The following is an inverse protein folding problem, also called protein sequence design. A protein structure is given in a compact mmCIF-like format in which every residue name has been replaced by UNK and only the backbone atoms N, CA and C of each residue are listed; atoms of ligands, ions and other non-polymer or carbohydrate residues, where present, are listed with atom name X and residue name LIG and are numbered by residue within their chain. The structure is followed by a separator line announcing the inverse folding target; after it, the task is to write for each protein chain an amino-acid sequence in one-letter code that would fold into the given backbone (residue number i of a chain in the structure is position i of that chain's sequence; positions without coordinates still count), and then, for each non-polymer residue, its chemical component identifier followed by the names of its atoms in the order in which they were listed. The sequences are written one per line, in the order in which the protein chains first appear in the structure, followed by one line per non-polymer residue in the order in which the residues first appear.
data_IF_416979048606
#
_entry.id   IF_416979048606
#
_cell.length_a   1.000
_cell.length_b   1.000
_cell.length_c   1.000
_cell.angle_alpha   90.00
_cell.angle_beta   90.00
_cell.angle_gamma   90.00
#
_symmetry.space_group_name_H-M   'P 1'
#
loop_
_entity.id
_entity.type
_entity.pdbx_description
1 polymer ?
#
# COMPACT_ATOMS: atom_id res chain seq x y z
N UNK A 1 34.34 -22.56 36.33
CA UNK A 1 35.67 -22.68 37.11
C UNK A 1 36.23 -22.86 35.57
N UNK A 2 37.09 -22.00 35.13
CA UNK A 2 38.41 -21.70 33.55
C UNK A 2 37.15 -21.33 32.79
N UNK A 3 37.70 -20.76 31.71
CA UNK A 3 39.04 -20.29 31.39
C UNK A 3 38.53 -19.46 29.83
N UNK A 4 39.31 -17.82 29.59
CA UNK A 4 39.49 -17.21 28.81
C UNK A 4 40.38 -18.07 27.37
N UNK A 5 39.75 -17.80 26.46
CA UNK A 5 40.99 -17.56 25.27
C UNK A 5 40.55 -16.38 24.05
N UNK A 6 41.86 -16.22 23.31
CA UNK A 6 41.21 -14.48 22.83
C UNK A 6 42.18 -14.37 21.54
N UNK A 7 42.08 -14.39 20.38
CA UNK A 7 42.56 -13.96 19.13
C UNK A 7 42.17 -13.23 18.03
N UNK A 8 42.48 -12.21 17.51
CA UNK A 8 43.17 -12.06 17.41
C UNK A 8 44.33 -11.83 16.05
N UNK A 9 44.13 -12.04 15.06
CA UNK A 9 44.94 -11.27 13.75
C UNK A 9 44.43 -11.62 12.46
N UNK A 10 44.10 -11.50 11.10
CA UNK A 10 44.73 -9.81 10.20
C UNK A 10 44.85 -9.57 9.27
N UNK A 11 44.51 -9.13 8.70
CA UNK A 11 44.46 -8.49 7.22
C UNK A 11 44.03 -9.06 5.94
N UNK A 12 43.21 -8.20 4.98
CA UNK A 12 43.97 -6.64 4.58
C UNK A 12 43.18 -6.15 3.21
N UNK A 13 43.80 -4.90 3.30
CA UNK A 13 43.16 -3.45 2.18
C UNK A 13 41.89 -3.77 1.43
N UNK A 14 40.98 -2.81 1.30
CA UNK A 14 41.51 -1.79 0.37
C UNK A 14 41.06 -0.44 0.58
N UNK A 15 42.23 0.60 0.36
CA UNK A 15 41.76 1.62 0.39
C UNK A 15 40.84 2.35 -0.65
N UNK A 16 40.01 3.45 -0.79
CA UNK A 16 39.50 4.21 -1.42
C UNK A 16 40.22 5.58 -0.83
N UNK A 17 40.61 6.67 -1.69
CA UNK A 17 41.42 8.00 -1.58
C UNK A 17 39.96 8.80 -1.33
N UNK A 18 40.34 9.64 -0.18
CA UNK A 18 39.48 10.88 -1.00
C UNK A 18 40.15 12.38 -0.42
N UNK A 19 40.41 13.34 -1.03
CA UNK A 19 41.19 14.18 -1.14
C UNK A 19 40.89 15.35 -0.02
N UNK A 20 41.72 15.58 0.77
CA UNK A 20 40.68 16.72 1.93
C UNK A 20 40.95 18.15 1.16
N UNK A 21 40.32 19.08 1.31
CA UNK A 21 40.59 20.39 1.18
C UNK A 21 41.47 21.08 2.11
N UNK A 22 42.43 21.61 1.12
CA UNK A 22 43.87 22.11 1.88
C UNK A 22 43.59 23.72 1.34
N UNK A 23 43.46 25.29 1.83
CA UNK A 23 43.66 26.25 2.07
C UNK A 23 44.46 26.79 3.80
N UNK A 24 45.21 27.71 3.80
CA UNK A 24 45.53 28.19 3.02
C UNK A 24 47.27 29.26 3.36
N UNK A 25 48.03 29.94 2.41
CA UNK A 25 48.37 30.55 3.14
C UNK A 25 48.12 31.94 2.11
N UNK A 26 48.93 32.91 3.17
CA UNK A 26 48.70 34.55 2.73
C UNK A 26 50.11 35.34 2.89
N UNK A 27 50.79 35.97 1.59
CA UNK A 27 51.82 36.85 2.43
C UNK A 27 51.69 37.91 0.64
N UNK A 28 51.89 39.25 1.20
CA UNK A 28 51.37 40.11 0.67
C UNK A 28 52.27 40.67 -0.28
N UNK A 29 52.22 41.91 -1.52
CA UNK A 29 52.91 42.95 -1.99
C UNK A 29 51.94 43.75 -2.23
N UNK A 30 52.46 45.10 -2.62
CA UNK A 30 51.55 46.36 -2.88
C UNK A 30 51.40 46.95 -4.01
N UNK A 31 50.72 47.24 -4.42
CA UNK A 31 50.18 48.53 -5.36
C UNK A 31 49.32 48.98 -6.32
N UNK A 32 48.42 49.41 -7.04
CA UNK A 32 47.63 51.05 -6.59
C UNK A 32 47.63 50.94 -7.89
N UNK A 33 45.93 51.43 -7.97
CA UNK A 33 45.38 52.76 -8.94
C UNK A 33 44.37 51.75 -9.60
N UNK A 34 42.51 52.54 -9.97
CA UNK A 34 41.76 52.83 -10.51
C UNK A 34 42.20 52.28 -11.75
N UNK A 35 41.35 51.82 -12.88
CA UNK A 35 40.51 52.43 -13.55
C UNK A 35 39.16 51.38 -14.75
N UNK A 36 38.33 52.51 -15.36
CA UNK A 36 36.46 51.91 -15.45
C UNK A 36 37.21 51.12 -16.98
N UNK A 37 35.77 50.94 -17.34
CA UNK A 37 35.57 49.78 -18.49
C UNK A 37 35.69 48.79 -18.84
N UNK A 38 35.24 47.50 -19.69
CA UNK A 38 34.29 48.29 -20.64
C UNK A 38 32.69 47.04 -20.37
N UNK A 39 31.69 47.38 -21.45
CA UNK A 39 30.75 46.49 -21.88
C UNK A 39 31.76 44.89 -21.75
N UNK A 40 30.72 43.89 -22.12
CA UNK A 40 31.21 43.00 -22.38
C UNK A 40 30.44 41.53 -22.04
N UNK A 41 29.05 42.01 -23.44
CA UNK A 41 27.74 41.34 -22.94
C UNK A 41 27.97 40.33 -24.10
N UNK A 42 28.42 38.69 -23.36
CA UNK A 42 28.71 37.73 -24.30
C UNK A 42 27.31 36.58 -23.45
N UNK A 43 26.72 36.00 -24.19
CA UNK A 43 25.30 35.07 -24.48
C UNK A 43 25.62 33.90 -23.51
N UNK A 44 24.94 33.84 -22.71
CA UNK A 44 24.06 32.58 -22.47
C UNK A 44 24.85 31.01 -22.37
N UNK A 45 24.79 30.84 -20.93
CA UNK A 45 24.62 29.38 -20.39
C UNK A 45 24.40 29.66 -19.44
N UNK A 46 23.63 29.81 -18.97
CA UNK A 46 22.47 29.02 -17.78
C UNK A 46 22.82 27.05 -17.52
N UNK A 47 24.03 27.17 -17.43
CA UNK A 47 24.37 25.49 -17.50
C UNK A 47 23.51 25.08 -16.62
N UNK A 48 22.16 24.38 -16.38
CA UNK A 48 22.01 23.89 -15.30
C UNK A 48 22.81 22.40 -14.97
N UNK A 49 23.45 22.67 -14.11
CA UNK A 49 24.66 20.78 -14.22
C UNK A 49 23.67 20.55 -13.44
N UNK A 50 22.87 19.44 -13.41
CA UNK A 50 22.37 18.49 -13.49
C UNK A 50 22.85 18.08 -12.38
N UNK A 51 22.78 18.01 -10.47
CA UNK A 51 23.35 17.24 -9.95
C UNK A 51 22.39 15.27 -9.92
N UNK A 52 23.08 15.19 -11.76
CA UNK A 52 22.85 13.58 -11.73
C UNK A 52 23.96 13.06 -10.70
N UNK A 53 23.64 13.07 -9.34
CA UNK A 53 25.11 12.27 -8.48
C UNK A 53 24.33 10.98 -7.71
N UNK A 54 24.32 9.77 -8.81
CA UNK A 54 24.33 8.33 -8.46
C UNK A 54 23.47 7.75 -8.07
N UNK A 55 22.08 7.59 -8.28
CA UNK A 55 21.07 6.83 -8.58
C UNK A 55 21.14 5.77 -9.68
N UNK A 56 22.43 5.03 -10.57
CA UNK A 56 22.13 4.26 -11.53
C UNK A 56 21.59 2.77 -12.06
N UNK A 57 20.51 3.12 -10.94
CA UNK A 57 20.08 1.52 -10.36
C UNK A 57 18.67 1.25 -10.71
N UNK A 58 17.96 2.46 -10.86
CA UNK A 58 16.80 2.13 -10.74
C UNK A 58 16.04 2.52 -12.17
N UNK A 59 15.34 1.94 -12.96
CA UNK A 59 15.01 1.77 -14.58
C UNK A 59 13.84 2.71 -14.57
N UNK A 60 13.83 4.15 -14.71
CA UNK A 60 13.39 5.19 -14.84
C UNK A 60 11.69 5.17 -15.86
N UNK A 61 11.76 3.93 -16.99
CA UNK A 61 10.64 3.80 -17.66
C UNK A 61 10.11 1.83 -17.09
N UNK A 62 9.26 1.86 -16.14
CA UNK A 62 9.11 0.88 -15.24
C UNK A 62 7.86 0.28 -15.95
N UNK A 63 7.58 -1.00 -16.37
CA UNK A 63 6.65 -1.71 -17.89
C UNK A 63 6.14 -3.52 -16.65
N UNK A 64 7.57 -3.42 -16.02
CA UNK A 64 7.04 -5.02 -15.38
C UNK A 64 7.55 -4.83 -13.62
N UNK A 65 6.58 -5.74 -12.92
CA UNK A 65 6.75 -6.02 -11.44
C UNK A 65 8.60 -7.03 -11.15
N UNK A 66 8.78 -7.45 -12.54
CA UNK A 66 10.30 -8.20 -12.48
C UNK A 66 11.35 -6.88 -12.83
N UNK A 67 11.14 -6.06 -13.50
CA UNK A 67 12.10 -5.18 -13.69
C UNK A 67 12.15 -4.08 -11.76
N UNK A 68 10.70 -4.11 -11.59
CA UNK A 68 11.21 -3.70 -10.26
C UNK A 68 12.05 -4.20 -8.97
N UNK A 69 11.53 -5.78 -9.02
CA UNK A 69 12.16 -6.63 -8.18
C UNK A 69 13.88 -6.43 -8.37
N UNK A 70 14.41 -6.25 -9.99
CA UNK A 70 15.50 -6.03 -9.88
C UNK A 70 16.26 -4.94 -9.73
N UNK A 71 15.31 -3.82 -9.99
CA UNK A 71 16.14 -2.73 -9.43
C UNK A 71 16.23 -2.71 -8.02
N UNK A 72 15.34 -3.03 -7.38
CA UNK A 72 15.17 -2.71 -6.11
C UNK A 72 16.41 -3.86 -5.39
N UNK A 73 16.60 -5.23 -6.00
CA UNK A 73 17.57 -6.09 -5.78
C UNK A 73 19.32 -5.25 -5.82
N UNK A 74 19.13 -4.46 -6.75
CA UNK A 74 20.44 -3.79 -7.49
C UNK A 74 20.45 -2.61 -6.52
N UNK A 75 19.78 -2.03 -6.03
CA UNK A 75 19.84 -0.72 -4.95
C UNK A 75 19.15 -0.68 -3.86
N UNK A 76 19.87 -1.19 -2.89
CA UNK A 76 19.35 -1.27 -1.24
C UNK A 76 18.94 -0.24 -0.35
N UNK A 77 19.26 0.79 -1.37
CA UNK A 77 18.16 2.17 -0.41
C UNK A 77 16.52 1.96 -1.10
N UNK A 78 16.59 0.99 -2.02
CA UNK A 78 15.13 0.99 -2.10
C UNK A 78 14.00 0.33 -1.08
N UNK A 79 14.83 -1.07 -0.99
CA UNK A 79 14.10 -1.52 0.57
C UNK A 79 14.61 -1.20 1.82
N UNK A 80 15.46 -0.32 2.03
CA UNK A 80 15.99 -0.03 3.42
C UNK A 80 15.22 1.28 4.22
N UNK A 81 15.03 2.50 2.45
CA UNK A 81 14.13 3.66 2.66
C UNK A 81 12.81 3.53 2.04
N UNK A 82 11.63 3.56 2.63
CA UNK A 82 10.46 3.94 2.04
C UNK A 82 10.47 5.19 1.35
N UNK A 83 11.27 6.07 1.31
CA UNK A 83 11.07 7.59 1.17
C UNK A 83 11.79 7.82 -0.28
N UNK A 84 12.57 7.15 -0.18
CA UNK A 84 13.46 6.99 -1.67
C UNK A 84 12.89 6.02 -2.68
N UNK A 85 12.48 4.99 -2.17
CA UNK A 85 11.60 3.95 -3.31
C UNK A 85 9.92 4.74 -3.51
N UNK A 86 9.32 5.53 -3.22
CA UNK A 86 8.45 6.64 -3.23
C UNK A 86 9.29 7.77 -4.23
N UNK A 87 10.37 8.53 -4.03
CA UNK A 87 10.73 9.20 -4.71
C UNK A 87 11.39 8.28 -6.60
N UNK A 88 11.59 7.10 -6.31
CA UNK A 88 12.13 6.60 -7.69
C UNK A 88 10.83 5.75 -8.35
N UNK A 89 9.75 5.56 -7.36
CA UNK A 89 8.34 5.12 -8.28
C UNK A 89 7.95 6.42 -8.59
N UNK A 90 7.59 7.68 -8.21
CA UNK A 90 7.43 8.89 -8.49
C UNK A 90 7.74 9.35 -9.88
N UNK A 91 9.25 9.36 -10.34
CA UNK A 91 10.02 9.40 -11.60
C UNK A 91 9.72 8.67 -12.41
N UNK A 92 9.71 7.38 -12.41
CA UNK A 92 9.18 6.28 -13.38
C UNK A 92 7.80 6.86 -13.78
N UNK A 93 6.73 7.06 -12.82
CA UNK A 93 5.80 7.04 -13.23
C UNK A 93 5.72 9.30 -14.02
N UNK A 94 6.20 10.05 -13.29
CA UNK A 94 6.32 10.85 -14.05
C UNK A 94 6.98 10.81 -15.61
N UNK A 95 8.10 9.80 -16.00
CA UNK A 95 8.42 8.94 -17.54
C UNK A 95 7.46 8.24 -17.99
N UNK A 96 6.71 7.43 -17.80
CA UNK A 96 5.77 6.53 -18.10
C UNK A 96 4.93 6.15 -16.86
N UNK A 97 3.63 7.04 -16.78
CA UNK A 97 2.24 6.75 -16.13
C UNK A 97 1.74 5.64 -16.59
N UNK A 98 1.53 4.91 -17.37
CA UNK A 98 0.27 3.48 -17.55
C UNK A 98 1.40 2.42 -17.09
N UNK A 99 2.81 2.11 -17.74
CA UNK A 99 3.65 1.24 -17.08
C UNK A 99 3.75 1.03 -15.68
N UNK A 100 3.88 2.13 -14.84
CA UNK A 100 4.28 2.24 -13.51
C UNK A 100 3.15 1.84 -13.01
N UNK A 101 1.76 2.59 -13.31
CA UNK A 101 0.48 2.40 -12.62
C UNK A 101 0.27 1.06 -13.04
N UNK A 102 0.52 0.09 -14.07
CA UNK A 102 0.40 -1.28 -14.47
C UNK A 102 1.29 -1.98 -13.27
N UNK A 103 2.38 -1.52 -13.21
CA UNK A 103 3.12 -2.79 -11.77
C UNK A 103 2.72 -2.33 -10.18
N UNK A 104 2.23 -1.05 -10.19
CA UNK A 104 1.60 -0.80 -8.72
C UNK A 104 0.52 -1.49 -8.69
N UNK A 105 -0.24 -1.90 -9.84
CA UNK A 105 -1.55 -3.07 -9.43
C UNK A 105 -1.09 -4.08 -9.83
N UNK A 106 -0.29 -4.91 -10.21
CA UNK A 106 0.42 -6.12 -10.37
C UNK A 106 0.73 -6.04 -9.06
N UNK A 107 1.63 -5.59 -8.26
CA UNK A 107 2.50 -5.63 -7.35
C UNK A 107 1.09 -6.12 -5.91
N UNK A 108 -0.17 -4.84 -5.98
CA UNK A 108 -1.32 -5.32 -5.11
C UNK A 108 -1.81 -6.66 -5.50
N UNK A 109 -1.71 -6.96 -6.43
CA UNK A 109 -2.70 -8.52 -6.90
C UNK A 109 -1.28 -9.23 -6.65
N UNK A 110 -0.29 -9.58 -6.93
CA UNK A 110 0.75 -10.50 -6.40
C UNK A 110 0.70 -10.31 -4.71
N UNK A 111 0.56 -9.61 -3.60
CA UNK A 111 0.60 -9.23 -2.32
C UNK A 111 -0.46 -10.22 -2.06
N UNK A 112 -1.75 -9.71 -2.69
CA UNK A 112 -3.08 -10.55 -2.12
C UNK A 112 -3.59 -11.90 -2.84
N UNK A 113 -2.99 -11.77 -4.10
CA UNK A 113 -3.63 -13.82 -4.90
C UNK A 113 -2.46 -14.62 -4.95
N UNK A 114 -0.96 -14.41 -4.84
CA UNK A 114 -0.07 -14.95 -5.21
C UNK A 114 0.47 -15.20 -3.99
N UNK A 115 0.86 -14.29 -2.57
CA UNK A 115 1.63 -14.42 -1.84
C UNK A 115 0.44 -14.78 -0.67
N UNK A 116 -0.77 -14.27 -1.39
CA UNK A 116 -1.75 -15.06 0.02
C UNK A 116 -1.85 -14.19 0.97
N UNK A 117 -1.71 -13.20 1.29
CA UNK A 117 -1.22 -12.53 2.66
C UNK A 117 -2.10 -12.28 3.64
N UNK A 118 -3.29 -12.13 3.19
CA UNK A 118 -4.86 -12.47 4.13
C UNK A 118 -4.89 -13.66 4.10
N UNK A 119 -4.61 -14.43 3.66
CA UNK A 119 -4.88 -16.69 4.55
C UNK A 119 -3.72 -16.95 5.36
N UNK A 120 -2.57 -16.60 4.81
CA UNK A 120 -1.09 -16.89 5.69
C UNK A 120 -1.44 -16.68 7.19
N UNK A 121 -1.62 -15.27 7.19
CA UNK A 121 -1.36 -14.81 8.43
C UNK A 121 -0.12 -14.11 9.32
N UNK A 122 0.95 -14.39 8.49
CA UNK A 122 2.44 -13.85 8.59
C UNK A 122 2.55 -12.49 8.18
N UNK A 123 1.19 -11.51 8.05
CA UNK A 123 1.60 -10.17 8.40
C UNK A 123 2.30 -9.34 8.86
N UNK A 124 3.15 -10.12 9.92
CA UNK A 124 3.81 -9.51 11.11
C UNK A 124 4.60 -8.92 10.78
N UNK A 125 5.83 -9.31 9.95
CA UNK A 125 6.64 -8.80 9.61
C UNK A 125 6.42 -7.69 8.87
N UNK A 126 5.19 -7.35 8.02
CA UNK A 126 5.06 -5.87 7.32
C UNK A 126 3.91 -5.18 8.05
N UNK A 127 3.16 -5.75 9.04
CA UNK A 127 2.12 -5.13 9.96
C UNK A 127 1.67 -3.50 9.33
N UNK A 128 2.85 -3.13 10.19
CA UNK A 128 2.90 -1.69 10.37
C UNK A 128 3.06 -0.85 9.13
N UNK A 129 3.38 -1.74 7.93
CA UNK A 129 3.42 -0.96 6.40
C UNK A 129 1.57 -1.38 6.06
N UNK A 130 0.98 -1.74 6.43
CA UNK A 130 -0.40 -2.21 5.95
C UNK A 130 -1.17 -0.62 6.95
N UNK A 131 -1.32 -0.83 7.70
CA UNK A 131 -1.71 0.67 8.78
C UNK A 131 -1.11 0.71 10.56
N UNK A 132 -1.59 0.06 11.32
CA UNK A 132 -1.97 -0.02 12.66
C UNK A 132 -0.51 -0.55 13.06
N UNK A 133 -0.58 -1.72 12.48
CA UNK A 133 -0.03 -2.59 12.43
C UNK A 133 -0.40 -4.06 13.52
N UNK A 134 -1.40 -4.07 13.70
CA UNK A 134 -2.26 -5.03 14.55
C UNK A 134 -3.28 -5.99 14.15
N UNK A 135 -3.86 -5.69 13.07
CA UNK A 135 -5.08 -6.45 12.26
C UNK A 135 -4.99 -6.79 11.09
N UNK A 136 -5.35 -7.94 10.50
CA UNK A 136 -5.35 -8.45 9.17
C UNK A 136 -6.27 -7.03 8.47
N UNK A 137 -7.19 -6.66 9.53
CA UNK A 137 -8.59 -5.88 8.57
C UNK A 137 -7.11 -4.33 8.60
N UNK A 138 -6.27 -4.35 8.79
CA UNK A 138 -4.88 -3.34 7.91
C UNK A 138 -5.06 -3.06 6.71
N UNK A 139 -5.14 -4.45 6.34
CA UNK A 139 -4.69 -4.92 4.45
C UNK A 139 -5.85 -4.42 3.83
N UNK A 140 -6.16 -4.14 3.02
CA UNK A 140 -7.18 -3.75 1.49
C UNK A 140 -7.51 -4.71 0.34
N UNK A 141 -8.17 -5.25 0.18
CA UNK A 141 -9.42 -5.25 1.19
C UNK A 141 -9.44 -6.51 1.81
N UNK A 142 -10.60 -6.26 3.30
CA UNK A 142 -10.77 -7.56 3.84
C UNK A 142 -11.69 -7.67 4.17
N UNK A 143 -12.16 -8.91 4.82
CA UNK A 143 -13.81 -9.26 5.24
C UNK A 143 -14.11 -9.13 6.69
N UNK A 144 -13.41 -8.05 7.65
CA UNK A 144 -13.16 -7.56 8.80
C UNK A 144 -14.39 -6.50 8.78
N UNK A 145 -14.05 -5.67 10.23
CA UNK A 145 -15.18 -4.33 10.53
C UNK A 145 -14.58 -3.17 9.50
N UNK A 146 -12.98 -2.71 9.56
CA UNK A 146 -12.32 -1.77 8.44
C UNK A 146 -12.09 -2.26 7.08
N UNK A 147 -12.29 -3.43 6.91
CA UNK A 147 -12.19 -3.59 4.80
C UNK A 147 -13.78 -3.51 4.49
N UNK A 148 -14.71 -3.83 4.78
CA UNK A 148 -16.10 -3.99 5.22
C UNK A 148 -17.00 -2.86 5.45
N UNK A 149 -15.76 -1.55 5.99
CA UNK A 149 -16.41 -0.27 6.05
C UNK A 149 -17.73 -0.35 6.74
N UNK A 150 -17.73 -0.76 7.81
CA UNK A 150 -18.85 -0.94 9.11
C UNK A 150 -19.22 0.18 9.79
N UNK A 151 -17.95 0.69 10.10
CA UNK A 151 -17.58 1.58 11.15
C UNK A 151 -18.06 3.14 10.24
N UNK A 152 -18.02 3.23 8.75
CA UNK A 152 -18.42 4.53 8.30
C UNK A 152 -19.64 4.47 8.07
N UNK A 153 -20.37 3.78 7.72
CA UNK A 153 -21.42 3.25 7.32
C UNK A 153 -22.51 3.27 9.33
N UNK A 154 -22.04 3.04 10.21
CA UNK A 154 -22.67 2.89 11.09
C UNK A 154 -21.94 3.47 12.39
N UNK A 155 -22.88 3.57 13.42
CA UNK A 155 -22.11 3.96 14.66
C UNK A 155 -21.28 2.86 15.22
N UNK A 156 -20.47 3.30 16.45
CA UNK A 156 -19.42 2.32 16.68
C UNK A 156 -20.15 1.18 17.57
N UNK A 157 -21.31 1.40 18.06
CA UNK A 157 -21.96 0.49 18.79
C UNK A 157 -22.53 -0.85 18.20
N UNK A 158 -23.12 0.47 16.52
CA UNK A 158 -23.45 -0.71 15.91
C UNK A 158 -22.74 -1.24 14.83
N UNK A 159 -21.73 -1.24 15.01
CA UNK A 159 -20.74 -1.50 14.29
C UNK A 159 -19.72 -2.74 14.60
N UNK A 160 -19.98 -2.70 16.13
CA UNK A 160 -19.82 -3.75 17.33
C UNK A 160 -20.91 -4.97 17.07
N UNK A 161 -22.13 -4.80 17.20
CA UNK A 161 -23.44 -5.88 17.05
C UNK A 161 -22.97 -6.54 15.49
N UNK A 162 -22.66 -5.49 14.64
CA UNK A 162 -22.42 -6.08 13.26
C UNK A 162 -21.12 -7.33 13.57
N UNK A 163 -20.11 -7.33 13.78
CA UNK A 163 -19.14 -7.19 13.94
C UNK A 163 -19.13 -8.95 15.16
N UNK A 164 -19.79 -9.29 16.37
CA UNK A 164 -20.34 -10.03 16.98
C UNK A 164 -21.10 -11.00 15.98
N UNK A 165 -22.01 -10.75 15.30
CA UNK A 165 -23.24 -11.54 14.48
C UNK A 165 -22.18 -11.88 13.70
N UNK A 166 -21.54 -11.20 12.49
CA UNK A 166 -20.86 -11.49 11.36
C UNK A 166 -19.77 -11.53 11.01
N UNK A 167 -18.65 -11.74 12.16
CA UNK A 167 -17.39 -12.30 12.03
C UNK A 167 -17.35 -13.07 11.20
N UNK A 168 -16.11 -12.62 10.08
CA UNK A 168 -15.60 -13.49 8.92
C UNK A 168 -14.07 -13.77 9.61
N UNK A 169 -13.89 -14.68 10.02
CA UNK A 169 -12.40 -14.57 10.22
C UNK A 169 -11.03 -15.30 9.71
N UNK A 170 -11.90 -16.05 8.29
CA UNK A 170 -11.38 -16.49 7.58
C UNK A 170 -11.23 -15.98 6.34
N UNK A 171 -10.27 -15.90 5.17
CA UNK A 171 -10.16 -14.77 4.22
C UNK A 171 -9.29 -15.51 3.12
N UNK A 172 -9.62 -15.34 1.48
CA UNK A 172 -9.19 -16.14 0.54
C UNK A 172 -9.64 -15.18 -0.44
N UNK A 173 -8.72 -14.79 -1.02
CA UNK A 173 -8.99 -14.25 -2.29
C UNK A 173 -8.52 -14.88 -3.58
N UNK A 174 -10.13 -15.10 -4.03
CA UNK A 174 -10.60 -16.27 -5.43
C UNK A 174 -10.06 -15.57 -6.72
N UNK A 175 -10.03 -14.37 -6.58
CA UNK A 175 -9.78 -13.75 -7.89
C UNK A 175 -9.55 -12.67 -7.77
N UNK A 176 -8.18 -11.39 -8.14
CA UNK A 176 -7.55 -10.05 -8.70
C UNK A 176 -7.97 -9.80 -10.18
N UNK A 177 -8.99 -9.03 -10.80
CA UNK A 177 -8.31 -8.60 -11.91
C UNK A 177 -8.28 -7.08 -12.55
N UNK A 178 -7.44 -7.47 -13.37
CA UNK A 178 -7.27 -5.19 -13.54
C UNK A 178 -7.22 -5.32 -14.61
N UNK A 179 -8.12 -4.13 -15.21
CA UNK A 179 -8.54 -3.52 -16.54
C UNK A 179 -8.05 -2.24 -16.29
N UNK A 180 -7.14 -1.49 -17.06
CA UNK A 180 -6.21 -0.43 -16.88
C UNK A 180 -5.71 0.32 -18.19
N UNK A 181 -6.55 1.05 -18.29
CA UNK A 181 -6.00 1.81 -19.86
C UNK A 181 -5.38 3.26 -19.35
N UNK A 182 -6.19 4.03 -18.37
CA UNK A 182 -5.47 5.50 -17.94
C UNK A 182 -6.38 5.56 -16.78
N UNK A 183 -6.01 6.88 -15.99
CA UNK A 183 -6.35 6.97 -14.75
C UNK A 183 -8.01 7.20 -14.52
N UNK A 184 -8.78 7.42 -15.75
CA UNK A 184 -10.26 7.91 -16.11
C UNK A 184 -11.32 6.83 -16.24
N UNK A 185 -10.28 5.52 -16.88
CA UNK A 185 -10.90 4.40 -17.28
C UNK A 185 -10.12 3.09 -16.74
N UNK A 186 -10.57 2.94 -15.36
CA UNK A 186 -10.11 1.61 -15.32
C UNK A 186 -11.15 0.86 -14.40
N UNK A 187 -10.79 -0.23 -13.74
CA UNK A 187 -11.47 -1.32 -13.01
C UNK A 187 -10.60 -1.84 -12.68
N UNK A 188 -10.60 -2.38 -11.02
CA UNK A 188 -9.80 -3.05 -10.46
C UNK A 188 -10.70 -4.00 -9.30
N UNK A 189 -11.13 -5.61 -9.66
CA UNK A 189 -11.77 -6.44 -9.16
C UNK A 189 -11.27 -7.27 -7.78
N UNK A 190 -11.30 -7.37 -6.78
CA UNK A 190 -10.82 -8.62 -5.62
C UNK A 190 -12.42 -8.99 -5.24
N UNK A 191 -12.20 -10.46 -5.41
CA UNK A 191 -12.98 -11.05 -5.19
C UNK A 191 -12.63 -12.08 -3.56
N UNK A 192 -13.21 -11.90 -2.46
CA UNK A 192 -12.69 -12.37 -1.52
C UNK A 192 -14.07 -13.41 -0.80
N UNK A 193 -13.43 -14.87 -0.73
CA UNK A 193 -14.12 -15.78 -0.03
C UNK A 193 -14.42 -15.75 1.55
N UNK A 194 -15.16 -15.83 1.69
CA UNK A 194 -14.62 -15.05 3.48
C UNK A 194 -15.73 -15.91 4.40
N UNK A 195 -15.40 -16.48 5.39
CA UNK A 195 -15.87 -17.24 6.39
C UNK A 195 -15.65 -17.23 7.59
N UNK A 196 -16.77 -17.40 8.53
CA UNK A 196 -17.01 -17.15 9.65
C UNK A 196 -17.85 -18.08 10.74
N UNK A 197 -17.31 -18.11 12.03
CA UNK A 197 -18.35 -18.77 12.88
C UNK A 197 -19.06 -18.18 14.40
N UNK A 198 -20.39 -18.82 14.33
CA UNK A 198 -21.10 -17.97 15.71
C UNK A 198 -21.32 -19.16 16.40
N UNK A 199 -21.88 -18.61 17.63
CA UNK A 199 -21.97 -18.80 19.07
C UNK A 199 -23.74 -18.49 19.29
N UNK A 200 -24.55 -19.24 19.57
CA UNK A 200 -26.13 -18.82 19.71
C UNK A 200 -26.05 -17.78 20.61
N UNK A 201 -25.54 -18.08 21.58
CA UNK A 201 -25.30 -17.37 22.93
C UNK A 201 -24.86 -16.10 22.87
N UNK A 202 -23.87 -15.96 22.19
CA UNK A 202 -23.33 -14.42 21.83
C UNK A 202 -23.78 -13.97 21.03
N UNK A 203 -24.83 -14.75 19.62
CA UNK A 203 -25.45 -13.50 18.81
C UNK A 203 -26.82 -13.67 19.66
N UNK A 204 -27.66 -14.01 20.28
CA UNK A 204 -28.84 -14.30 20.66
C UNK A 204 -29.42 -12.58 21.25
N UNK A 205 -28.56 -11.88 21.79
CA UNK A 205 -29.02 -10.51 22.47
C UNK A 205 -28.95 -9.58 21.13
N UNK A 206 -28.47 -10.11 19.81
CA UNK A 206 -29.11 -9.14 18.58
C UNK A 206 -29.70 -9.79 17.70
N UNK A 207 -30.50 -10.89 16.95
CA UNK A 207 -31.24 -11.47 16.62
C UNK A 207 -32.15 -10.31 16.55
N UNK A 208 -32.69 -9.92 17.19
CA UNK A 208 -33.84 -9.03 16.62
C UNK A 208 -33.61 -7.99 15.57
N UNK A 209 -32.84 -7.31 15.90
CA UNK A 209 -31.57 -6.17 15.70
C UNK A 209 -30.96 -6.43 14.06
N UNK A 210 -30.63 -7.49 14.11
CA UNK A 210 -30.41 -8.09 12.33
C UNK A 210 -31.05 -9.04 11.97
N UNK A 211 -32.53 -8.87 12.51
CA UNK A 211 -33.73 -9.73 11.80
C UNK A 211 -33.82 -11.20 11.80
N UNK A 212 -32.96 -11.84 12.37
CA UNK A 212 -33.42 -13.27 12.93
C UNK A 212 -34.20 -13.65 13.73
N UNK A 213 -34.55 -14.86 13.89
CA UNK A 213 -35.35 -15.17 15.29
C UNK A 213 -33.90 -16.38 15.83
N UNK A 214 -34.58 -16.93 16.82
CA UNK A 214 -33.94 -17.70 18.02
C UNK A 214 -33.84 -19.09 16.93
N UNK A 215 -34.88 -19.24 16.03
CA UNK A 215 -35.09 -20.81 15.11
C UNK A 215 -34.32 -20.90 14.01
N UNK A 216 -33.57 -19.62 13.47
CA UNK A 216 -32.96 -19.39 12.08
C UNK A 216 -31.59 -20.11 12.74
N UNK A 217 -30.91 -20.32 13.89
CA UNK A 217 -29.37 -20.56 14.53
C UNK A 217 -29.54 -21.65 15.31
N UNK A 218 -28.87 -22.65 14.70
CA UNK A 218 -27.89 -23.69 15.70
C UNK A 218 -27.32 -23.44 16.18
N UNK A 219 -26.78 -23.95 17.96
CA UNK A 219 -26.11 -23.84 18.91
C UNK A 219 -24.77 -23.23 18.46
N UNK A 220 -24.25 -23.70 17.48
CA UNK A 220 -22.99 -23.42 16.78
C UNK A 220 -23.18 -23.43 15.36
N UNK A 221 -22.74 -22.51 14.59
CA UNK A 221 -22.79 -22.94 12.67
C UNK A 221 -21.46 -21.57 12.47
N UNK A 222 -21.61 -21.75 10.96
CA UNK A 222 -20.87 -21.14 9.94
C UNK A 222 -21.73 -20.32 9.40
N UNK A 223 -20.38 -19.31 8.89
CA UNK A 223 -21.05 -18.42 8.00
C UNK A 223 -20.30 -17.99 6.87
N UNK A 224 -20.82 -18.16 5.84
CA UNK A 224 -20.08 -17.80 4.32
C UNK A 224 -20.18 -16.87 3.59
N UNK A 225 -19.70 -15.96 3.32
CA UNK A 225 -19.72 -15.32 2.03
C UNK A 225 -18.91 -14.49 0.84
N UNK A 226 -19.39 -14.55 -0.27
CA UNK A 226 -18.43 -13.36 -1.45
C UNK A 226 -18.48 -12.55 -1.59
N UNK A 227 -17.40 -11.64 -1.12
CA UNK A 227 -17.13 -10.25 -1.32
C UNK A 227 -16.19 -10.26 -2.18
N UNK A 228 -16.99 -8.92 -3.44
CA UNK A 228 -16.43 -8.71 -4.32
C UNK A 228 -16.40 -6.87 -3.61
N UNK A 229 -15.26 -6.61 -4.21
CA UNK A 229 -14.59 -5.05 -3.91
C UNK A 229 -14.73 -4.59 -5.38
N UNK A 230 -15.25 -3.42 -5.83
CA UNK A 230 -14.95 -2.98 -7.66
C UNK A 230 -14.13 -1.67 -7.04
N UNK A 231 -13.38 -1.43 -7.62
CA UNK A 231 -12.59 0.01 -7.57
C UNK A 231 -12.70 0.74 -8.95
N UNK A 232 -12.62 1.82 -8.81
CA UNK A 232 -13.50 2.39 -10.16
C UNK A 232 -12.87 3.67 -10.38
N UNK A 233 -12.87 4.83 -11.62
CA UNK A 233 -12.64 6.48 -11.27
C UNK A 233 -13.12 7.14 -10.95
N UNK A 234 -12.31 8.16 -9.91
CA UNK A 234 -13.27 8.96 -8.97
C UNK A 234 -13.68 10.15 -10.08
N UNK A 235 -14.55 10.96 -9.42
CA UNK A 235 -15.17 11.77 -9.71
C UNK A 235 -14.16 13.00 -10.64
N UNK A 236 -13.54 13.55 -9.64
CA UNK A 236 -12.33 14.70 -9.82
C UNK A 236 -10.95 14.25 -9.42
N UNK A 237 -10.79 13.89 -8.60
CA UNK A 237 -9.19 13.75 -7.96
C UNK A 237 -8.69 12.18 -8.51
N UNK A 238 -8.23 12.04 -9.83
CA UNK A 238 -7.42 11.08 -10.42
C UNK A 238 -6.12 10.97 -10.01
N UNK A 239 -5.23 9.63 -9.90
CA UNK A 239 -4.27 9.40 -9.79
C UNK A 239 -3.68 10.00 -10.74
N UNK A 240 -2.06 10.35 -10.36
CA UNK A 240 -1.20 11.40 -10.77
C UNK A 240 0.25 11.24 -9.77
N UNK A 241 1.04 11.90 -10.65
CA UNK A 241 2.68 11.88 -9.67
C UNK A 241 2.28 12.65 -8.46
N UNK A 242 1.08 13.37 -7.82
CA UNK A 242 1.32 14.57 -6.78
C UNK A 242 0.61 13.30 -5.52
N UNK A 243 0.23 12.08 -5.86
CA UNK A 243 -0.24 10.85 -4.99
C UNK A 243 1.10 10.17 -4.88
N UNK A 244 2.30 10.33 -4.96
CA UNK A 244 3.69 9.92 -4.40
C UNK A 244 3.74 11.13 -3.14
N UNK A 245 3.70 10.38 -1.97
CA UNK A 245 3.63 11.26 -1.02
C UNK A 245 5.00 11.22 -0.31
N UNK A 246 5.98 11.55 -0.34
CA UNK A 246 7.36 11.31 0.05
C UNK A 246 7.16 11.47 1.80
N UNK A 247 6.21 12.36 2.33
CA UNK A 247 6.72 13.37 3.61
C UNK A 247 5.95 11.90 4.41
N UNK A 248 4.60 11.21 4.14
CA UNK A 248 3.79 10.75 4.65
C UNK A 248 4.23 8.65 4.52
N UNK A 249 4.69 8.63 3.29
CA UNK A 249 5.57 7.33 2.45
C UNK A 249 4.30 6.49 2.26
N UNK A 250 3.34 7.09 1.33
CA UNK A 250 2.42 6.71 0.46
C UNK A 250 2.17 6.93 -1.06
N UNK A 251 1.24 5.84 -1.28
CA UNK A 251 1.44 5.94 -2.68
C UNK A 251 -0.06 6.01 -2.93
N UNK A 252 -0.70 7.21 -2.74
CA UNK A 252 -2.30 7.43 -2.82
C UNK A 252 -3.25 6.66 -4.10
N UNK A 253 -3.95 5.81 -4.48
CA UNK A 253 -4.47 5.43 -5.58
C UNK A 253 -5.70 5.88 -4.94
N UNK A 254 -6.18 7.14 -6.02
CA UNK A 254 -7.53 7.61 -5.98
C UNK A 254 -8.76 6.75 -6.48
N UNK A 255 -9.86 6.64 -6.19
CA UNK A 255 -10.76 5.50 -6.30
C UNK A 255 -12.57 5.51 -6.14
N UNK A 256 -13.44 5.56 -6.73
CA UNK A 256 -14.68 5.07 -6.06
C UNK A 256 -14.58 3.42 -5.67
N UNK A 257 -15.43 3.10 -4.87
CA UNK A 257 -15.39 1.74 -4.21
C UNK A 257 -16.94 1.16 -4.35
N UNK A 258 -16.83 0.14 -4.57
CA UNK A 258 -18.12 -0.47 -4.34
C UNK A 258 -17.58 -2.24 -3.71
N UNK A 259 -18.56 -2.39 -2.59
CA UNK A 259 -18.34 -3.73 -1.40
C UNK A 259 -19.76 -4.33 -2.07
N UNK A 260 -19.96 -5.54 -2.59
CA UNK A 260 -21.21 -6.41 -2.54
C UNK A 260 -20.50 -7.56 -1.85
N UNK A 261 -21.67 -8.21 -0.96
CA UNK A 261 -21.52 -9.16 -0.25
C UNK A 261 -22.90 -10.06 -0.55
N UNK A 262 -22.07 -11.03 -1.20
CA UNK A 262 -22.95 -12.44 -0.99
C UNK A 262 -23.25 -13.56 -0.36
N UNK A 263 -24.05 -14.08 0.03
CA UNK A 263 -24.20 -15.32 1.23
C UNK A 263 -24.24 -16.15 0.80
N UNK A 264 -23.57 -17.38 1.30
CA UNK A 264 -23.62 -18.25 0.59
C UNK A 264 -24.28 -19.70 1.72
N UNK A 265 -24.23 -19.42 2.66
CA UNK A 265 -25.15 -20.35 3.56
C UNK A 265 -26.74 -19.53 3.62
N UNK A 266 -27.46 -20.33 4.68
CA UNK A 266 -28.79 -19.78 5.10
C UNK A 266 -29.22 -18.71 5.89
N UNK A 267 -28.32 -18.80 6.70
CA UNK A 267 -27.88 -17.55 7.95
C UNK A 267 -27.26 -16.66 7.17
N UNK A 268 -26.55 -16.14 6.37
CA UNK A 268 -25.69 -14.97 5.57
C UNK A 268 -26.79 -15.00 4.88
N UNK A 269 -27.51 -15.52 3.99
CA UNK A 269 -28.62 -15.07 3.16
C UNK A 269 -29.99 -14.04 3.74
N UNK A 270 -30.00 -15.15 4.78
CA UNK A 270 -31.25 -14.27 5.98
C UNK A 270 -31.07 -12.93 6.21
N UNK A 271 -29.93 -12.76 7.19
CA UNK A 271 -29.42 -11.74 7.26
C UNK A 271 -29.24 -10.70 6.36
N UNK A 272 -28.67 -10.83 5.07
CA UNK A 272 -28.45 -9.85 3.68
C UNK A 272 -29.53 -9.35 3.13
N UNK A 273 -30.79 -10.22 3.73
CA UNK A 273 -32.29 -10.05 2.56
C UNK A 273 -33.30 -9.71 3.78
N UNK A 274 -33.22 -10.18 4.62
CA UNK A 274 -34.55 -9.96 5.80
C UNK A 274 -34.58 -8.97 6.60
N UNK A 275 -33.40 -8.86 7.13
CA UNK A 275 -33.16 -7.01 8.00
C UNK A 275 -33.13 -5.88 7.11
N UNK A 276 -33.87 -4.85 7.61
CA UNK A 276 -33.59 -3.76 7.06
C UNK A 276 -32.37 -2.77 7.45
N UNK A 277 -31.97 -3.18 8.57
CA UNK A 277 -30.44 -3.00 8.93
C UNK A 277 -29.40 -3.55 8.36
N UNK A 278 -29.17 -4.80 7.89
CA UNK A 278 -28.30 -5.20 7.71
C UNK A 278 -28.66 -5.75 5.59
N UNK A 279 -29.59 -4.87 5.37
CA UNK A 279 -29.77 -5.31 3.72
C UNK A 279 -28.69 -3.99 2.89
N UNK A 280 -28.52 -2.76 4.22
CA UNK A 280 -27.41 -2.41 3.46
C UNK A 280 -26.31 -2.45 3.50
N UNK A 281 -25.60 -3.67 3.74
CA UNK A 281 -24.16 -4.12 3.86
C UNK A 281 -24.22 -5.02 2.36
N UNK A 282 -25.20 -5.55 1.81
CA UNK A 282 -25.04 -6.16 0.36
C UNK A 282 -24.73 -5.47 -0.70
N UNK A 283 -25.19 -4.42 -0.53
CA UNK A 283 -24.28 -3.57 -1.73
C UNK A 283 -24.07 -1.98 -1.55
N UNK A 284 -22.49 -1.93 -0.93
CA UNK A 284 -22.53 -0.84 -0.84
C UNK A 284 -21.52 0.04 -1.79
N UNK A 285 -21.68 1.56 -1.96
CA UNK A 285 -20.26 2.42 -2.68
C UNK A 285 -20.20 3.53 -1.89
N UNK A 286 -18.78 3.81 -2.11
CA UNK A 286 -18.13 4.96 -0.94
C UNK A 286 -16.93 5.64 -2.41
N UNK A 287 -17.65 7.19 -2.44
CA UNK A 287 -17.17 7.72 -3.29
C UNK A 287 -15.15 8.74 -3.07
N UNK A 288 -14.81 8.43 -4.04
CA UNK A 288 -13.33 9.43 -3.69
C UNK A 288 -12.29 9.06 -2.51
N UNK A 289 -12.62 7.05 -2.83
CA UNK A 289 -11.65 7.00 -1.35
C UNK A 289 -9.92 6.73 -2.30
N UNK A 290 -8.90 6.60 -1.26
CA UNK A 290 -7.69 6.28 -1.46
C UNK A 290 -6.68 5.07 -1.07
N UNK A 291 -6.70 4.17 -1.62
CA UNK A 291 -5.77 2.90 -1.46
C UNK A 291 -4.37 3.30 -1.34
N UNK A 292 -3.54 3.00 -0.31
CA UNK A 292 -1.91 2.92 0.00
C UNK A 292 -1.41 2.05 -0.85
N UNK A 293 -1.17 1.98 -2.09
CA UNK A 293 -0.42 1.48 -2.96
C UNK A 293 1.17 0.53 -2.59
N UNK A 294 1.93 1.96 -1.13
CA UNK A 294 3.29 1.08 -1.20
C UNK A 294 3.34 -0.26 -0.18
N UNK A 295 2.73 -0.60 0.59
CA UNK A 295 2.79 -1.58 1.04
C UNK A 295 2.83 -3.05 0.78
N UNK A 296 1.79 -3.44 -0.41
CA UNK A 296 1.90 -4.05 -1.42
C UNK A 296 3.25 -3.95 -2.50
N UNK A 297 3.63 -3.07 -2.95
CA UNK A 297 4.88 -2.51 -3.84
C UNK A 297 6.20 -3.03 -2.78
N UNK A 298 6.09 -2.71 -1.36
CA UNK A 298 7.30 -3.10 -0.69
C UNK A 298 6.73 -4.76 -0.30
N UNK A 299 5.85 -5.08 0.22
CA UNK A 299 5.73 -6.81 -0.09
C UNK A 299 6.36 -7.47 -1.35
N UNK A 300 6.12 -6.73 -2.75
CA UNK A 300 6.38 -7.39 -3.51
C UNK A 300 7.90 -7.44 -4.48
N UNK A 301 8.65 -6.46 -3.83
CA UNK A 301 10.30 -6.91 -4.15
C UNK A 301 10.92 -6.96 -3.04
N UNK A 302 10.71 -7.97 -2.01
CA UNK A 302 11.11 -8.51 -0.81
C UNK A 302 10.72 -10.18 -0.94
#
# INVERSE_FOLDING_TARGET
MLKKLKVVRLLVNHLIYCPSIFMPYSKNMKKKIWNKTSLGALFMLFGTALTACSNSGFEANLTSLNQLRTSASKNTNLTQNKADLVTALKSAFENNPEGTTRVLLDAWKFTLLDAQILEKQDFSKFSKSFGSGRSIEDVEPSAGVRGLRLVERYTQDTANIINNVIKLDKQKVEAFSIQYKDPKNFRVQVKINAKGNYKKDTVKTYLSQVGLSDGDLNDTGTLEAEIIYTYMPPAASFFSASKFDKLTRAINFNTNLRIQIIGKDSVMTKLLQQSSFVKQLADQKFQDQSINLLPYVLYSIL
#
